data_IF_864050244502
#
_entry.id   IF_864050244502
#
_cell.length_a   1.000
_cell.length_b   1.000
_cell.length_c   1.000
_cell.angle_alpha   90.00
_cell.angle_beta   90.00
_cell.angle_gamma   90.00
#
_symmetry.space_group_name_H-M   'P 1'
#
loop_
_entity.id
_entity.type
_entity.pdbx_description
1 polymer ?
#
# COMPACT_ATOMS: atom_id res chain seq x y z
N UNK A 1 9.79 28.22 -13.43
CA UNK A 1 10.44 27.43 -12.08
C UNK A 1 11.68 28.02 -11.88
N UNK A 2 11.34 27.92 -10.22
CA UNK A 2 12.55 28.65 -9.94
C UNK A 2 14.05 28.03 -10.18
N UNK A 3 15.22 28.78 -10.63
CA UNK A 3 16.35 28.62 -10.80
C UNK A 3 17.57 27.98 -9.26
N UNK A 4 16.26 27.92 -8.22
CA UNK A 4 17.49 27.26 -7.10
C UNK A 4 17.29 26.00 -7.73
N UNK A 5 19.00 25.53 -7.15
CA UNK A 5 19.18 23.68 -6.80
C UNK A 5 18.79 23.93 -5.63
N UNK A 6 17.53 22.96 -5.74
CA UNK A 6 17.02 22.18 -4.37
C UNK A 6 17.48 21.16 -4.03
N UNK A 7 18.78 20.98 -2.94
CA UNK A 7 19.49 20.13 -2.74
C UNK A 7 18.72 18.86 -2.37
N UNK A 8 17.84 18.41 -2.08
CA UNK A 8 17.20 17.42 -2.40
C UNK A 8 15.99 16.68 -3.43
N UNK A 9 15.98 17.69 -4.31
CA UNK A 9 15.61 17.35 -5.62
C UNK A 9 15.83 16.18 -6.47
N UNK A 10 16.40 15.08 -5.99
CA UNK A 10 17.15 14.25 -6.78
C UNK A 10 17.21 12.66 -5.76
N UNK A 11 16.84 12.99 -4.16
CA UNK A 11 16.67 12.36 -3.55
C UNK A 11 15.66 11.65 -2.81
N UNK A 12 15.50 9.96 -2.48
CA UNK A 12 14.16 9.81 -2.64
C UNK A 12 13.30 10.95 -1.48
N UNK A 13 12.12 10.78 -1.75
CA UNK A 13 11.10 11.78 -0.98
C UNK A 13 10.55 10.75 -0.31
N UNK A 14 9.58 11.67 0.98
CA UNK A 14 8.48 11.12 1.73
C UNK A 14 6.92 10.66 0.93
N UNK A 15 6.55 9.99 0.67
CA UNK A 15 4.92 9.71 -0.06
C UNK A 15 5.72 9.95 -1.45
N UNK A 16 6.32 10.11 -1.78
CA UNK A 16 6.99 9.86 -3.68
C UNK A 16 6.12 8.98 -4.54
N UNK A 17 5.48 7.69 -4.21
CA UNK A 17 4.89 6.75 -4.44
C UNK A 17 3.32 7.74 -4.96
N UNK A 18 2.67 8.92 -4.70
CA UNK A 18 2.10 9.61 -4.94
C UNK A 18 2.42 9.83 -6.16
N UNK A 19 3.45 10.10 -6.75
CA UNK A 19 2.99 10.50 -8.05
C UNK A 19 2.92 9.33 -9.30
N UNK A 20 3.21 8.35 -8.61
CA UNK A 20 2.66 7.04 -9.68
C UNK A 20 1.05 6.86 -9.34
N UNK A 21 0.44 7.20 -8.91
CA UNK A 21 -1.11 7.55 -8.48
C UNK A 21 -1.42 8.61 -8.95
N UNK A 22 -0.68 9.61 -9.25
CA UNK A 22 -1.12 10.57 -10.41
C UNK A 22 -0.32 10.21 -11.70
N UNK A 23 0.51 9.78 -11.99
CA UNK A 23 0.64 9.53 -13.43
C UNK A 23 -0.28 8.41 -14.00
N UNK A 24 -0.76 7.57 -13.26
CA UNK A 24 -1.58 6.23 -13.65
C UNK A 24 -3.39 7.30 -13.96
N UNK A 25 -3.43 8.35 -13.28
CA UNK A 25 -4.84 8.63 -12.92
C UNK A 25 -4.38 9.81 -14.56
N UNK A 26 -3.61 10.51 -14.47
CA UNK A 26 -3.17 11.50 -16.09
C UNK A 26 -3.63 10.36 -17.31
N UNK A 27 -3.11 9.32 -17.49
CA UNK A 27 -3.72 8.37 -18.32
C UNK A 27 -4.81 7.95 -18.33
N UNK A 28 -5.72 7.33 -17.60
CA UNK A 28 -7.04 7.07 -17.14
C UNK A 28 -8.08 8.53 -17.49
N UNK A 29 -7.28 9.50 -17.55
CA UNK A 29 -8.03 10.82 -17.93
C UNK A 29 -7.84 11.62 -19.61
N UNK A 30 -6.47 10.36 -20.17
CA UNK A 30 -6.21 10.97 -21.38
C UNK A 30 -5.22 11.97 -21.38
N UNK A 31 -5.20 12.33 -20.34
CA UNK A 31 -4.07 13.58 -20.42
C UNK A 31 -2.68 13.00 -20.36
N UNK A 32 -2.34 12.56 -21.62
CA UNK A 32 -1.12 11.77 -22.22
C UNK A 32 0.04 12.31 -21.88
N UNK A 33 -0.16 13.56 -22.75
CA UNK A 33 1.28 14.65 -22.51
C UNK A 33 1.76 15.27 -21.12
N UNK A 34 0.86 15.03 -19.91
CA UNK A 34 0.97 15.76 -19.13
C UNK A 34 1.53 14.39 -18.06
N UNK A 35 1.36 12.95 -18.66
CA UNK A 35 1.20 12.03 -18.20
C UNK A 35 2.82 11.19 -18.51
N UNK A 36 3.06 11.49 -19.88
CA UNK A 36 4.72 11.71 -20.23
C UNK A 36 5.57 12.63 -19.97
N UNK A 37 5.38 13.55 -19.59
CA UNK A 37 5.95 15.14 -18.74
C UNK A 37 6.37 14.75 -17.57
N UNK A 38 5.72 13.91 -17.02
CA UNK A 38 5.78 13.46 -15.04
C UNK A 38 6.83 12.19 -15.10
N UNK A 39 6.12 11.13 -16.07
CA UNK A 39 6.87 10.01 -16.51
C UNK A 39 8.71 10.13 -16.67
N UNK A 40 8.80 11.00 -18.07
CA UNK A 40 10.20 11.17 -18.32
C UNK A 40 11.19 12.22 -17.10
N UNK A 41 10.47 12.83 -16.13
CA UNK A 41 11.07 13.40 -15.24
C UNK A 41 11.34 12.20 -13.89
N UNK A 42 10.29 11.46 -13.97
CA UNK A 42 10.95 10.16 -12.78
C UNK A 42 11.46 9.51 -13.35
N UNK A 43 11.92 9.06 -14.75
CA UNK A 43 12.79 8.25 -15.61
C UNK A 43 13.68 8.44 -14.72
N UNK A 44 14.29 10.65 -15.12
CA UNK A 44 15.73 11.04 -14.76
C UNK A 44 16.07 10.61 -13.32
N UNK A 45 14.86 10.63 -12.70
CA UNK A 45 15.51 10.29 -10.93
C UNK A 45 15.89 8.98 -11.07
N UNK A 46 15.16 8.32 -11.47
CA UNK A 46 15.70 6.33 -11.28
C UNK A 46 16.51 5.67 -11.92
N UNK A 47 16.97 6.56 -13.23
CA UNK A 47 18.39 6.43 -13.95
C UNK A 47 19.66 6.89 -12.45
N UNK A 48 19.09 7.70 -11.69
CA UNK A 48 20.72 8.25 -10.97
C UNK A 48 19.90 7.47 -9.53
N UNK A 49 18.96 7.05 -8.93
CA UNK A 49 19.05 5.70 -7.97
C UNK A 49 19.26 4.21 -8.63
N UNK A 50 19.44 4.24 -9.99
CA UNK A 50 19.98 2.82 -10.04
C UNK A 50 21.30 2.95 -10.37
N UNK A 51 22.03 4.19 -10.22
CA UNK A 51 23.53 4.42 -10.38
C UNK A 51 24.39 4.44 -9.41
N UNK A 52 23.83 4.44 -8.18
CA UNK A 52 23.81 4.67 -6.70
C UNK A 52 23.73 3.51 -5.63
N UNK A 53 24.97 3.34 -5.37
CA UNK A 53 25.12 2.12 -4.03
C UNK A 53 23.92 2.27 -3.10
N UNK A 54 23.61 3.44 -2.58
CA UNK A 54 22.51 3.77 -1.66
C UNK A 54 21.98 4.96 -1.81
N UNK A 55 20.68 4.68 -2.68
CA UNK A 55 19.71 5.64 -3.23
C UNK A 55 18.82 6.14 -2.32
N UNK A 56 18.91 5.41 -1.25
CA UNK A 56 17.72 6.27 -0.18
C UNK A 56 17.93 7.15 0.92
N UNK A 57 19.13 8.10 0.89
CA UNK A 57 19.03 9.01 1.38
C UNK A 57 18.51 10.28 1.27
N UNK A 58 18.23 10.86 2.67
CA UNK A 58 17.23 11.96 2.95
C UNK A 58 17.97 13.02 3.22
N UNK A 59 17.75 14.29 4.15
CA UNK A 59 18.91 15.12 5.07
C UNK A 59 19.59 14.11 6.05
N UNK A 60 19.14 12.89 6.75
CA UNK A 60 20.36 12.03 7.22
C UNK A 60 20.89 11.01 6.50
N UNK A 61 21.90 10.23 6.82
CA UNK A 61 22.24 9.41 5.97
C UNK A 61 21.85 8.27 6.23
N UNK A 62 21.34 7.68 7.42
CA UNK A 62 20.60 6.56 7.52
C UNK A 62 19.08 6.54 8.02
N UNK A 63 18.28 7.49 6.92
CA UNK A 63 16.97 7.81 6.54
C UNK A 63 16.37 6.14 6.32
N UNK A 64 15.61 6.14 6.77
CA UNK A 64 14.13 5.43 5.76
C UNK A 64 13.37 5.79 4.89
N UNK A 65 13.40 6.70 4.32
CA UNK A 65 12.14 7.83 3.61
C UNK A 65 12.79 7.63 2.18
N UNK A 66 13.23 7.23 1.59
CA UNK A 66 12.99 7.18 0.39
C UNK A 66 12.80 6.08 -0.51
N UNK A 67 13.39 4.52 -0.01
CA UNK A 67 12.56 3.42 0.04
C UNK A 67 11.32 3.47 -0.83
N UNK A 68 10.56 3.84 -0.50
CA UNK A 68 9.37 3.39 -1.11
C UNK A 68 9.46 3.95 -2.51
N UNK A 69 10.12 5.63 -2.57
CA UNK A 69 9.92 6.20 -3.70
C UNK A 69 11.07 5.49 -4.82
N UNK A 70 11.97 5.22 -4.18
CA UNK A 70 13.12 4.29 -5.39
C UNK A 70 12.56 2.87 -5.54
N UNK A 71 12.07 2.28 -4.75
CA UNK A 71 11.42 0.93 -5.33
C UNK A 71 10.27 1.18 -6.41
N UNK A 72 9.23 2.01 -5.79
CA UNK A 72 8.42 2.18 -6.93
C UNK A 72 8.58 2.71 -8.43
N UNK A 73 9.45 3.61 -8.58
CA UNK A 73 10.24 3.93 -9.76
C UNK A 73 11.41 3.05 -10.30
N UNK A 74 12.08 2.63 -9.85
CA UNK A 74 13.26 1.34 -10.14
C UNK A 74 11.97 0.37 -10.85
N UNK A 75 11.55 0.08 -10.35
CA UNK A 75 10.28 -0.80 -10.41
C UNK A 75 9.93 -0.51 -11.67
N UNK A 76 9.00 0.13 -11.81
CA UNK A 76 7.96 0.97 -13.20
C UNK A 76 8.98 0.93 -14.25
N UNK A 77 10.34 1.40 -14.07
CA UNK A 77 11.17 1.53 -15.13
C UNK A 77 12.19 0.84 -15.47
N UNK A 78 11.99 -0.68 -15.03
CA UNK A 78 12.58 -2.40 -15.23
C UNK A 78 13.65 -2.58 -14.68
N UNK A 79 14.45 -1.32 -13.46
CA UNK A 79 15.37 -1.69 -13.20
C UNK A 79 15.93 -2.72 -11.54
N UNK A 80 15.30 -3.64 -12.17
CA UNK A 80 14.63 -4.94 -11.33
C UNK A 80 16.32 -4.94 -10.18
N UNK A 81 17.29 -4.90 -10.31
CA UNK A 81 18.46 -5.33 -9.62
C UNK A 81 18.18 -3.72 -8.48
N UNK A 82 17.58 -2.67 -8.10
CA UNK A 82 17.75 -1.90 -7.52
C UNK A 82 16.22 -2.11 -6.86
N UNK A 83 15.36 -2.33 -7.92
CA UNK A 83 13.76 -2.63 -7.12
C UNK A 83 13.85 -3.91 -5.83
N UNK A 84 15.19 -4.94 -6.07
CA UNK A 84 15.12 -5.75 -5.37
C UNK A 84 16.39 -5.78 -3.88
N UNK A 85 17.12 -4.84 -4.64
CA UNK A 85 18.14 -4.39 -3.40
C UNK A 85 17.04 -3.54 -2.37
N UNK A 86 16.30 -2.87 -2.24
CA UNK A 86 15.22 -1.88 -1.95
C UNK A 86 14.71 -2.86 -1.12
N UNK A 87 14.35 -3.62 -1.11
CA UNK A 87 13.18 -4.56 -0.78
C UNK A 87 13.96 -5.28 0.55
N UNK A 88 15.60 -5.94 0.28
CA UNK A 88 16.66 -6.52 1.09
C UNK A 88 17.14 -5.36 2.04
N UNK A 89 16.80 -3.66 1.47
CA UNK A 89 16.74 -2.58 2.36
C UNK A 89 15.98 -2.32 3.59
N UNK A 90 14.75 -2.91 3.16
CA UNK A 90 13.33 -2.71 4.30
C UNK A 90 13.15 -3.61 4.96
N UNK A 91 13.31 -4.60 4.31
CA UNK A 91 13.60 -6.06 5.04
C UNK A 91 15.10 -5.88 6.16
N UNK A 92 16.17 -5.53 6.53
CA UNK A 92 17.08 -5.44 6.83
C UNK A 92 16.69 -4.47 8.20
N UNK A 93 15.80 -3.70 8.36
CA UNK A 93 15.05 -2.65 9.48
C UNK A 93 13.43 -3.17 9.89
N UNK A 94 12.69 -3.58 9.16
CA UNK A 94 11.52 -4.17 9.49
C UNK A 94 11.32 -5.44 9.41
N UNK A 95 11.38 -6.17 10.82
CA UNK A 95 11.49 -7.34 11.55
C UNK A 95 10.08 -7.95 11.49
N UNK A 96 9.76 -9.53 11.20
CA UNK A 96 8.63 -9.89 11.27
C UNK A 96 8.97 -10.58 13.21
N UNK A 97 8.24 -10.02 14.22
CA UNK A 97 8.26 -9.59 15.61
C UNK A 97 6.66 -10.46 16.09
N UNK A 98 6.42 -11.73 16.78
CA UNK A 98 5.27 -11.64 17.54
C UNK A 98 4.47 -10.60 18.59
N UNK A 99 4.49 -9.45 18.20
CA UNK A 99 4.18 -8.25 19.23
C UNK A 99 3.51 -7.13 18.26
N UNK A 100 2.59 -6.79 18.47
CA UNK A 100 1.58 -5.58 18.22
C UNK A 100 2.68 -4.81 17.49
N UNK A 101 3.90 -3.73 18.21
CA UNK A 101 4.40 -2.91 18.40
C UNK A 101 6.01 -2.92 17.66
N UNK A 102 5.98 -4.47 17.36
CA UNK A 102 7.41 -4.89 17.09
C UNK A 102 7.39 -5.38 15.42
N UNK A 103 6.06 -5.74 14.88
CA UNK A 103 6.03 -6.68 14.23
C UNK A 103 5.47 -5.63 12.57
N UNK A 104 6.47 -5.89 11.44
CA UNK A 104 6.67 -4.95 10.72
C UNK A 104 7.43 -2.84 11.19
N UNK A 105 7.55 -3.22 12.40
CA UNK A 105 7.74 -1.62 12.65
C UNK A 105 9.27 -1.19 11.94
N UNK A 106 9.04 -0.10 11.29
CA UNK A 106 10.35 0.08 10.44
C UNK A 106 11.36 0.95 11.67
N UNK A 107 12.46 0.59 11.58
CA UNK A 107 13.61 0.81 12.73
C UNK A 107 14.13 2.82 12.61
N UNK A 108 13.71 3.07 13.70
CA UNK A 108 13.65 4.59 13.96
C UNK A 108 13.73 5.21 15.26
N UNK A 109 14.70 5.97 15.51
CA UNK A 109 15.22 6.66 16.85
C UNK A 109 15.19 8.40 17.17
N UNK A 110 15.27 9.02 16.19
CA UNK A 110 15.19 10.29 16.08
C UNK A 110 13.98 11.21 16.40
N UNK A 111 13.30 10.82 15.42
CA UNK A 111 12.04 12.11 15.33
C UNK A 111 11.63 12.60 16.36
N UNK A 112 11.28 12.02 17.29
CA UNK A 112 11.05 12.42 18.95
C UNK A 112 11.81 13.87 18.74
N UNK A 113 12.85 14.30 18.42
CA UNK A 113 13.30 15.66 18.80
C UNK A 113 12.96 16.79 17.63
N UNK A 114 12.38 16.19 16.85
CA UNK A 114 11.77 17.19 16.00
C UNK A 114 10.53 17.33 16.04
N UNK A 115 9.51 16.09 15.91
CA UNK A 115 8.23 15.94 15.63
C UNK A 115 7.58 15.05 17.24
N UNK A 116 8.12 14.96 18.19
CA UNK A 116 7.58 14.61 19.33
C UNK A 116 7.19 15.96 20.83
N UNK A 117 6.33 15.35 21.13
CA UNK A 117 5.86 16.47 22.48
C UNK A 117 7.22 16.12 23.69
N UNK A 118 7.59 14.52 24.04
CA UNK A 118 8.44 14.30 24.70
C UNK A 118 9.65 13.87 23.63
N UNK A 119 10.72 14.86 23.93
CA UNK A 119 11.82 15.44 23.05
C UNK A 119 13.48 14.01 23.48
N UNK A 120 13.56 13.02 22.55
CA UNK A 120 15.05 12.31 23.09
C UNK A 120 15.36 11.22 22.03
N UNK A 121 16.11 10.84 22.14
CA UNK A 121 16.52 9.61 20.89
C UNK A 121 15.90 8.15 21.84
N UNK A 122 15.24 7.93 21.18
CA UNK A 122 14.43 6.49 21.55
C UNK A 122 14.10 5.84 20.53
N UNK A 123 13.81 3.94 20.61
CA UNK A 123 13.21 3.52 19.55
C UNK A 123 11.71 4.03 19.66
N UNK A 124 11.16 4.82 18.53
CA UNK A 124 9.83 4.70 17.68
C UNK A 124 9.20 3.42 17.63
N UNK A 125 7.85 2.86 18.55
CA UNK A 125 7.00 2.43 17.46
C UNK A 125 5.92 2.71 16.69
N UNK A 126 5.97 2.04 15.23
CA UNK A 126 4.99 2.42 15.16
C UNK A 126 4.41 3.91 13.76
N UNK A 127 6.07 4.23 14.07
CA UNK A 127 6.51 5.73 13.26
C UNK A 127 6.12 5.75 11.76
N UNK A 128 6.32 6.94 11.00
CA UNK A 128 5.25 7.13 9.49
C UNK A 128 6.22 5.91 8.87
N UNK A 129 7.36 6.05 8.93
CA UNK A 129 8.13 4.65 7.81
C UNK A 129 8.28 3.27 8.33
N UNK A 130 7.22 3.06 9.07
CA UNK A 130 6.36 1.29 9.06
C UNK A 130 5.26 1.38 7.64
N UNK A 131 4.88 2.60 7.77
CA UNK A 131 3.48 2.38 6.53
C UNK A 131 3.93 2.80 5.54
N UNK A 132 5.12 3.44 5.09
CA UNK A 132 5.79 4.23 3.85
C UNK A 132 6.10 2.97 2.98
N UNK A 133 7.62 2.14 4.05
CA UNK A 133 8.15 0.97 3.82
C UNK A 133 7.13 -0.15 3.76
N UNK A 134 6.37 -0.02 4.32
CA UNK A 134 4.85 -1.62 4.09
C UNK A 134 5.19 -1.66 2.55
N UNK A 135 4.62 -0.53 1.63
CA UNK A 135 4.46 -0.18 0.15
C UNK A 135 5.12 -1.21 -0.18
N UNK A 136 6.76 -0.80 0.03
CA UNK A 136 7.51 -1.84 -0.71
C UNK A 136 7.40 -3.14 -0.75
N UNK A 137 7.24 -3.66 0.25
CA UNK A 137 6.70 -5.54 0.68
C UNK A 137 5.64 -5.56 0.11
N UNK A 138 4.38 -5.02 0.27
CA UNK A 138 3.26 -5.33 -0.09
C UNK A 138 3.23 -5.71 -1.63
N UNK A 139 4.15 -4.69 -2.44
CA UNK A 139 4.16 -4.73 -3.63
C UNK A 139 4.98 -6.10 -4.35
N UNK A 140 6.12 -6.25 -3.51
CA UNK A 140 6.80 -6.94 -3.71
C UNK A 140 6.26 -8.68 -3.77
N UNK A 141 5.65 -8.81 -2.51
CA UNK A 141 4.67 -9.96 -2.31
C UNK A 141 3.30 -10.01 -3.51
N UNK A 142 3.02 -8.94 -3.99
CA UNK A 142 2.14 -9.15 -5.05
C UNK A 142 2.77 -9.71 -6.57
N UNK A 143 4.21 -10.01 -6.64
CA UNK A 143 5.21 -10.16 -7.47
C UNK A 143 5.13 -11.46 -7.51
N UNK A 144 5.64 -11.74 -6.46
CA UNK A 144 5.92 -13.04 -5.41
C UNK A 144 5.03 -13.58 -4.72
N UNK A 145 3.87 -13.97 -4.92
CA UNK A 145 2.70 -14.28 -4.23
C UNK A 145 3.07 -15.69 -3.26
N UNK A 146 3.85 -16.45 -3.56
CA UNK A 146 4.33 -17.31 -2.74
C UNK A 146 5.72 -17.34 -1.70
N UNK A 147 6.12 -15.87 -1.79
CA UNK A 147 6.71 -15.50 -0.94
C UNK A 147 6.14 -14.57 0.71
N UNK A 148 5.53 -15.99 1.44
CA UNK A 148 4.41 -15.20 2.64
C UNK A 148 5.23 -14.19 3.43
N UNK A 149 6.55 -14.22 3.55
CA UNK A 149 7.58 -13.51 4.23
C UNK A 149 7.02 -11.96 4.45
N UNK A 150 7.10 -11.62 2.77
CA UNK A 150 7.16 -10.06 2.30
C UNK A 150 5.58 -9.71 3.04
N UNK A 151 4.08 -10.52 3.00
CA UNK A 151 2.94 -10.05 3.25
C UNK A 151 3.02 -10.01 5.20
N UNK A 152 3.78 -10.61 5.39
CA UNK A 152 3.44 -11.30 7.06
C UNK A 152 4.36 -9.99 7.29
N UNK A 153 5.44 -8.87 7.21
CA UNK A 153 5.94 -7.80 7.24
C UNK A 153 5.16 -6.76 6.86
N UNK A 154 4.90 -6.94 5.72
CA UNK A 154 4.42 -5.60 4.82
C UNK A 154 2.73 -5.52 5.45
N UNK A 155 2.68 -6.34 5.31
CA UNK A 155 1.33 -6.06 6.03
C UNK A 155 0.94 -5.43 7.39
N UNK A 156 1.65 -5.93 8.35
CA UNK A 156 2.00 -5.32 10.02
C UNK A 156 2.36 -3.87 9.61
N UNK A 157 3.26 -3.79 9.16
CA UNK A 157 3.68 -2.29 8.80
C UNK A 157 2.62 -0.97 8.29
N UNK A 158 1.93 -1.85 7.37
CA UNK A 158 0.53 -1.29 6.72
C UNK A 158 -0.15 -0.61 7.46
N UNK A 159 -0.90 -1.66 8.38
CA UNK A 159 -1.56 -1.57 9.53
C UNK A 159 -1.31 -0.58 10.82
N UNK A 160 0.48 -0.74 10.89
CA UNK A 160 0.66 -0.03 11.81
C UNK A 160 0.16 1.74 12.40
N UNK A 161 -0.09 2.42 11.48
CA UNK A 161 -0.81 3.94 11.26
C UNK A 161 -1.78 3.58 12.75
N UNK A 162 -2.62 2.91 12.05
CA UNK A 162 -3.96 2.77 13.12
C UNK A 162 -3.75 2.61 14.49
N UNK A 163 -2.81 1.88 15.12
CA UNK A 163 -2.50 1.63 16.24
C UNK A 163 -1.77 3.30 17.29
N UNK A 164 -2.00 4.22 16.28
CA UNK A 164 -1.74 5.56 17.20
C UNK A 164 -2.42 6.25 16.65
N UNK A 165 -3.71 6.29 16.15
CA UNK A 165 -4.70 7.15 16.47
C UNK A 165 -5.90 6.91 18.11
N UNK A 166 -6.01 7.85 18.80
CA UNK A 166 -6.36 7.38 19.97
C UNK A 166 -8.09 7.43 19.74
N UNK A 167 -8.73 7.03 20.75
CA UNK A 167 -10.42 7.07 20.57
C UNK A 167 -11.28 8.26 20.46
N UNK A 168 -10.66 9.49 20.58
CA UNK A 168 -10.78 10.74 20.31
C UNK A 168 -10.52 11.07 18.67
N UNK A 169 -9.78 10.20 18.01
CA UNK A 169 -9.30 10.19 16.56
C UNK A 169 -8.19 11.20 16.53
N UNK A 170 -7.41 11.63 17.47
CA UNK A 170 -6.02 12.34 17.62
C UNK A 170 -4.73 11.25 17.49
N UNK A 171 -3.92 11.42 15.91
CA UNK A 171 -2.83 10.74 15.98
C UNK A 171 -1.56 11.16 16.66
N UNK A 172 -1.17 10.50 17.21
CA UNK A 172 0.48 10.31 17.69
C UNK A 172 1.72 10.33 16.74
N UNK A 173 2.91 10.72 16.76
CA UNK A 173 3.66 10.48 15.90
C UNK A 173 4.01 9.29 15.85
N UNK A 174 4.45 8.40 17.27
CA UNK A 174 4.82 7.03 17.26
C UNK A 174 4.87 6.63 18.80
N UNK A 175 4.60 5.37 19.23
CA UNK A 175 4.74 5.41 20.92
C UNK A 175 6.03 5.02 21.13
N UNK A 176 6.20 5.38 22.59
CA UNK A 176 7.73 5.98 23.38
C UNK A 176 8.00 4.22 23.69
N UNK A 177 8.98 3.65 23.16
CA UNK A 177 9.19 2.38 23.56
C UNK A 177 10.07 2.04 24.88
N UNK A 178 10.50 3.19 26.05
CA UNK A 178 11.34 3.10 26.82
C UNK A 178 10.44 2.48 27.86
N UNK A 179 10.73 1.25 28.80
CA UNK A 179 10.13 0.81 30.21
C UNK A 179 9.59 1.81 30.40
N UNK A 180 10.01 2.67 30.93
CA UNK A 180 9.63 3.73 31.79
C UNK A 180 8.45 4.93 31.52
N UNK A 181 8.19 4.60 30.08
CA UNK A 181 7.49 5.72 29.71
C UNK A 181 6.08 4.58 28.66
N UNK A 182 6.58 4.17 28.27
CA UNK A 182 5.54 3.20 27.38
C UNK A 182 4.16 3.87 27.18
N UNK A 183 4.10 4.85 25.95
CA UNK A 183 2.69 5.68 25.75
C UNK A 183 2.56 6.07 24.46
N UNK A 184 1.82 6.75 23.64
CA UNK A 184 1.59 7.69 22.48
C UNK A 184 2.16 8.88 22.81
N UNK A 185 3.13 9.08 21.91
CA UNK A 185 3.49 11.08 22.12
C UNK A 185 2.61 11.60 22.13
N UNK A 186 2.40 12.83 22.86
CA UNK A 186 1.70 13.74 22.94
C UNK A 186 0.57 14.65 22.21
N UNK A 187 1.92 14.57 20.71
CA UNK A 187 1.48 15.37 19.36
C UNK A 187 1.42 14.35 18.53
N UNK A 188 0.71 15.04 17.34
CA UNK A 188 0.86 14.19 15.73
C UNK A 188 2.02 14.27 14.87
N UNK A 189 2.83 15.35 15.48
CA UNK A 189 4.29 15.75 14.66
C UNK A 189 3.99 14.37 12.89
N UNK A 190 4.39 14.07 12.41
CA UNK A 190 5.12 13.99 11.13
C UNK A 190 4.24 12.31 10.71
N UNK A 191 3.01 12.35 11.59
CA UNK A 191 2.64 10.97 11.32
C UNK A 191 1.78 10.90 9.93
N UNK A 192 1.55 11.61 9.17
CA UNK A 192 0.69 11.68 8.35
C UNK A 192 1.27 10.92 7.22
N UNK A 193 2.75 10.67 7.26
CA UNK A 193 2.89 9.99 5.59
C UNK A 193 2.80 8.52 6.08
N UNK A 194 3.08 8.04 7.36
CA UNK A 194 2.25 6.29 7.87
C UNK A 194 0.73 6.19 7.08
N UNK A 195 -0.25 7.29 7.72
CA UNK A 195 -1.39 7.30 7.09
C UNK A 195 -1.40 6.63 5.54
N UNK A 196 -0.73 8.09 4.54
CA UNK A 196 -0.49 7.59 3.58
C UNK A 196 0.02 6.41 3.27
N UNK A 197 0.64 5.66 3.45
CA UNK A 197 1.26 4.87 3.50
C UNK A 197 0.45 3.37 3.09
N UNK A 198 -0.36 3.66 4.16
CA UNK A 198 -1.82 2.70 4.68
C UNK A 198 -2.41 3.17 4.03
N UNK A 199 -3.08 4.49 3.20
CA UNK A 199 -4.17 4.96 2.62
C UNK A 199 -3.93 4.43 1.11
N UNK A 200 -2.58 3.87 0.71
CA UNK A 200 -2.54 3.76 -0.59
C UNK A 200 -2.25 2.30 -1.30
N UNK A 201 -1.72 1.58 -0.17
CA UNK A 201 -1.43 0.03 -0.26
C UNK A 201 -2.05 -0.83 0.46
N UNK A 202 -2.99 -0.04 1.10
CA UNK A 202 -3.95 -0.61 2.63
C UNK A 202 -5.15 -1.48 1.52
N UNK A 203 -5.27 -2.94 2.13
CA UNK A 203 -6.27 -3.41 1.55
C UNK A 203 -6.56 -4.87 2.24
N UNK A 204 -7.00 -6.31 1.81
CA UNK A 204 -7.29 -7.46 2.06
C UNK A 204 -6.09 -8.19 1.18
N UNK A 205 -5.50 -8.96 1.67
CA UNK A 205 -4.70 -10.08 0.97
C UNK A 205 -4.79 -11.05 1.24
N UNK A 206 -4.70 -12.12 0.40
CA UNK A 206 -5.11 -13.64 0.75
C UNK A 206 -3.84 -14.31 0.10
N UNK A 207 -3.27 -14.99 0.96
CA UNK A 207 -1.75 -15.50 0.95
C UNK A 207 -2.46 -17.09 0.85
N UNK A 208 -1.60 -17.98 0.27
CA UNK A 208 -1.06 -19.20 0.20
C UNK A 208 0.24 -19.74 1.11
N UNK A 209 0.24 -19.43 2.35
CA UNK A 209 1.29 -19.43 3.64
C UNK A 209 1.40 -21.04 3.36
N UNK A 210 3.00 -21.77 3.85
CA UNK A 210 3.55 -22.85 3.70
C UNK A 210 3.28 -22.99 5.29
N UNK A 211 2.91 -22.67 5.96
CA UNK A 211 3.25 -22.57 7.30
C UNK A 211 1.99 -23.04 7.75
N UNK A 212 0.72 -22.21 7.89
CA UNK A 212 -0.52 -21.76 8.08
C UNK A 212 -1.78 -22.54 7.10
N UNK A 213 -1.49 -22.22 5.92
CA UNK A 213 -1.85 -22.40 4.51
C UNK A 213 -2.72 -21.30 3.79
N UNK A 214 -3.73 -21.32 3.62
CA UNK A 214 -4.74 -20.26 2.85
C UNK A 214 -5.05 -19.06 4.34
N UNK A 215 -4.54 -18.10 4.00
CA UNK A 215 -4.93 -17.00 5.02
C UNK A 215 -5.33 -15.70 4.26
N UNK A 216 -6.08 -15.15 5.26
CA UNK A 216 -6.28 -13.09 5.15
C UNK A 216 -5.57 -12.39 5.70
N UNK A 217 -4.74 -11.58 5.28
CA UNK A 217 -4.80 -10.58 6.01
C UNK A 217 -5.69 -9.64 5.92
N UNK A 218 -6.13 -9.06 6.92
CA UNK A 218 -7.25 -8.19 6.94
C UNK A 218 -8.43 -8.34 6.11
N UNK A 219 -8.74 -9.74 6.61
CA UNK A 219 -10.30 -10.31 6.50
C UNK A 219 -10.38 -11.20 7.73
N UNK A 220 -11.70 -11.93 7.53
CA UNK A 220 -12.18 -13.35 8.06
C UNK A 220 -12.44 -13.99 6.47
N UNK A 221 -11.50 -15.17 7.03
CA UNK A 221 -11.24 -15.52 5.66
C UNK A 221 -12.93 -16.84 6.02
N UNK A 222 -13.35 -17.82 5.08
CA UNK A 222 -14.31 -18.88 4.97
C UNK A 222 -14.32 -19.80 4.23
N UNK A 223 -14.20 -21.22 3.87
CA UNK A 223 -14.11 -21.49 2.89
C UNK A 223 -14.95 -22.84 2.95
N UNK A 224 -15.72 -22.83 1.70
CA UNK A 224 -17.07 -23.87 1.42
C UNK A 224 -16.28 -24.53 0.51
N UNK A 225 -16.29 -25.92 0.25
CA UNK A 225 -15.45 -26.55 -0.81
C UNK A 225 -14.79 -26.39 -1.56
N UNK A 226 -14.61 -26.04 -2.88
CA UNK A 226 -13.93 -25.21 -3.90
C UNK A 226 -13.99 -23.46 -3.69
N UNK A 227 -15.10 -23.22 -2.62
CA UNK A 227 -15.01 -21.45 -2.59
C UNK A 227 -14.92 -21.25 -1.21
N UNK A 228 -13.68 -20.08 -1.64
CA UNK A 228 -13.17 -19.08 -0.37
C UNK A 228 -13.84 -18.14 -0.55
N UNK A 229 -14.23 -17.36 0.29
CA UNK A 229 -14.92 -16.38 1.12
C UNK A 229 -14.47 -15.62 1.99
N UNK A 230 -14.30 -14.00 1.91
CA UNK A 230 -13.43 -13.21 2.70
C UNK A 230 -14.58 -12.18 2.75
N UNK A 231 -14.42 -11.51 3.71
CA UNK A 231 -14.70 -10.39 4.50
C UNK A 231 -14.01 -9.67 5.18
N UNK A 232 -13.75 -8.55 4.11
CA UNK A 232 -12.69 -7.15 4.51
C UNK A 232 -12.57 -6.72 5.94
N UNK A 233 -11.42 -6.27 7.19
CA UNK A 233 -11.60 -6.00 8.07
C UNK A 233 -10.53 -4.74 8.34
N UNK A 234 -9.86 -4.79 7.49
CA UNK A 234 -8.93 -3.71 6.95
C UNK A 234 -9.23 -2.03 6.62
N UNK A 235 -8.80 -1.05 7.23
CA UNK A 235 -9.33 0.07 7.35
C UNK A 235 -9.56 0.71 6.06
N UNK A 236 -9.25 0.32 4.87
CA UNK A 236 -9.50 0.94 3.43
C UNK A 236 -10.64 0.57 2.76
N UNK A 237 -10.92 -1.02 2.93
CA UNK A 237 -11.59 -1.59 2.09
C UNK A 237 -12.41 -1.41 0.70
N UNK A 238 -11.16 -1.03 -0.64
CA UNK A 238 -11.00 -1.11 -1.44
C UNK A 238 -9.90 -1.89 -2.12
N UNK A 239 -9.28 -2.44 -1.78
CA UNK A 239 -8.41 -3.29 -2.35
C UNK A 239 -8.45 -4.79 -2.14
N UNK A 240 -8.24 -5.78 -3.20
CA UNK A 240 -8.86 -6.88 -2.47
C UNK A 240 -7.38 -7.59 -3.30
N UNK A 241 -6.75 -8.88 -3.34
CA UNK A 241 -5.18 -9.26 -3.25
C UNK A 241 -5.67 -10.92 -3.03
N UNK A 242 -5.46 -11.11 -4.27
CA UNK A 242 -5.93 -13.10 -4.54
C UNK A 242 -4.46 -13.50 -4.78
N UNK A 243 -3.62 -13.72 -4.09
CA UNK A 243 -2.27 -14.14 -3.89
C UNK A 243 -2.45 -16.10 -5.05
N UNK A 244 -3.24 -16.46 -4.83
CA UNK A 244 -3.42 -18.11 -5.20
C UNK A 244 -4.04 -17.72 -7.35
N UNK A 245 -4.24 -16.05 -7.48
CA UNK A 245 -5.26 -15.97 -8.47
C UNK A 245 -4.20 -15.02 -9.20
N UNK A 246 -2.95 -14.29 -8.42
CA UNK A 246 -2.24 -13.50 -9.02
C UNK A 246 -3.06 -11.97 -9.33
N UNK A 247 -3.52 -11.76 -8.78
CA UNK A 247 -4.65 -10.68 -9.13
C UNK A 247 -5.08 -9.57 -7.96
N UNK A 248 -5.04 -8.38 -8.00
CA UNK A 248 -5.12 -6.91 -7.27
C UNK A 248 -6.50 -6.51 -8.20
N UNK A 249 -7.56 -6.35 -7.53
CA UNK A 249 -8.91 -5.56 -7.69
C UNK A 249 -8.96 -4.41 -6.61
N UNK A 250 -9.02 -3.31 -7.11
CA UNK A 250 -9.50 -2.21 -6.80
C UNK A 250 -10.52 -1.06 -7.40
N UNK A 251 -11.40 -0.59 -6.48
CA UNK A 251 -12.69 0.07 -6.45
C UNK A 251 -12.29 1.75 -5.88
N UNK A 252 -12.41 2.60 -7.08
CA UNK A 252 -12.89 3.93 -6.51
C UNK A 252 -13.77 4.38 -5.44
N UNK A 253 -15.07 4.06 -5.53
CA UNK A 253 -16.37 4.44 -4.68
C UNK A 253 -16.92 3.27 -4.07
N UNK A 254 -17.46 3.66 -2.91
CA UNK A 254 -17.56 2.45 -2.13
C UNK A 254 -16.83 2.04 -1.60
N UNK A 255 -17.16 0.52 -0.91
CA UNK A 255 -16.12 -0.52 -0.27
C UNK A 255 -16.99 -1.64 0.02
N UNK A 256 -15.57 -2.71 -0.42
CA UNK A 256 -15.90 -3.83 -0.35
C UNK A 256 -16.23 -5.18 0.84
N UNK A 257 -17.55 -5.27 0.87
CA UNK A 257 -18.07 -6.25 1.58
C UNK A 257 -17.62 -7.44 2.10
N UNK A 258 -17.41 -7.76 0.74
CA UNK A 258 -17.63 -9.03 1.20
C UNK A 258 -17.20 -9.53 -0.35
N UNK A 259 -15.98 -10.55 -0.87
CA UNK A 259 -15.35 -10.97 -1.99
C UNK A 259 -15.26 -12.47 -1.57
N UNK A 260 -15.74 -12.84 -2.80
CA UNK A 260 -15.54 -14.34 -2.99
C UNK A 260 -14.81 -15.16 -4.40
N UNK A 261 -13.89 -16.18 -4.32
CA UNK A 261 -13.46 -16.38 -5.37
C UNK A 261 -13.63 -18.08 -5.42
N UNK A 262 -12.84 -18.70 -6.74
CA UNK A 262 -12.64 -20.03 -6.93
C UNK A 262 -11.70 -19.85 -8.60
N UNK A 263 -10.98 -21.18 -8.20
CA UNK A 263 -9.85 -21.08 -9.54
C UNK A 263 -10.67 -20.36 -10.80
N UNK A 264 -11.72 -20.00 -11.16
CA UNK A 264 -12.00 -19.67 -12.52
C UNK A 264 -12.98 -17.90 -12.57
N UNK A 265 -13.38 -17.67 -11.16
CA UNK A 265 -14.00 -16.38 -11.16
C UNK A 265 -13.67 -15.95 -9.99
N UNK A 266 -14.19 -14.65 -9.63
CA UNK A 266 -14.14 -13.48 -8.69
C UNK A 266 -14.96 -12.83 -8.50
N UNK A 267 -15.89 -12.77 -7.42
CA UNK A 267 -17.35 -11.81 -7.36
C UNK A 267 -17.01 -10.92 -6.06
N UNK A 268 -17.07 -9.58 -6.04
CA UNK A 268 -17.44 -8.63 -5.54
C UNK A 268 -18.32 -8.24 -4.94
N UNK A 269 -18.28 -8.01 -3.62
CA UNK A 269 -19.84 -7.52 -3.18
C UNK A 269 -19.86 -6.08 -2.86
N UNK A 270 -19.91 -4.76 -3.18
CA UNK A 270 -19.53 -3.60 -2.76
C UNK A 270 -20.66 -2.74 -2.42
N UNK A 271 -20.52 -2.22 -1.19
CA UNK A 271 -21.45 -1.34 -0.61
C UNK A 271 -20.85 0.17 -0.77
N UNK A 272 -22.11 0.93 -0.66
CA UNK A 272 -21.88 2.21 -0.29
C UNK A 272 -21.63 2.68 1.16
N UNK A 273 -20.81 3.32 1.69
CA UNK A 273 -21.57 3.88 3.32
C UNK A 273 -22.92 4.19 3.55
N UNK A 274 -23.45 4.38 4.67
CA UNK A 274 -24.44 4.82 4.89
C UNK A 274 -24.50 6.09 4.84
N UNK A 275 -23.96 6.86 5.49
CA UNK A 275 -23.54 7.69 5.71
C UNK A 275 -22.51 9.05 5.34
N UNK A 276 -22.28 8.45 4.22
CA UNK A 276 -21.39 8.87 3.35
C UNK A 276 -21.64 9.54 1.96
N UNK A 277 -20.55 9.87 1.16
CA UNK A 277 -21.21 10.53 -0.33
C UNK A 277 -21.37 9.30 -0.90
N UNK A 278 -22.51 9.22 -1.57
CA UNK A 278 -23.56 8.49 -2.34
C UNK A 278 -22.73 8.59 -3.91
N UNK A 279 -22.31 7.49 -4.90
CA UNK A 279 -22.72 7.15 -6.58
C UNK A 279 -23.19 6.52 -6.87
N UNK A 280 -23.17 7.47 -8.19
CA UNK A 280 -24.01 6.55 -9.25
C UNK A 280 -23.32 4.87 -10.05
N UNK A 281 -21.79 5.27 -9.91
CA UNK A 281 -21.28 4.27 -10.41
C UNK A 281 -19.92 3.67 -9.61
N UNK A 282 -19.45 2.51 -9.86
CA UNK A 282 -17.97 1.91 -9.02
C UNK A 282 -17.41 1.96 -10.40
N UNK A 283 -16.05 2.15 -10.48
CA UNK A 283 -14.67 2.15 -11.31
C UNK A 283 -13.75 1.15 -10.55
N UNK A 284 -13.60 -0.30 -11.67
CA UNK A 284 -13.11 -1.50 -11.03
C UNK A 284 -11.68 -1.91 -12.14
N UNK A 285 -10.39 -2.06 -11.41
CA UNK A 285 -9.48 -1.75 -11.72
C UNK A 285 -8.91 -3.30 -11.51
N UNK A 286 -8.47 -3.92 -12.49
CA UNK A 286 -7.49 -5.09 -12.29
C UNK A 286 -6.20 -5.26 -12.92
N UNK A 287 -5.40 -5.55 -11.68
CA UNK A 287 -4.25 -5.78 -12.11
C UNK A 287 -4.09 -7.01 -11.88
N UNK A 288 -3.42 -7.79 -13.07
CA UNK A 288 -3.26 -9.48 -12.82
C UNK A 288 -1.74 -9.07 -13.24
N UNK A 289 -1.14 -10.33 -12.45
CA UNK A 289 0.07 -11.00 -13.06
C UNK A 289 0.17 -12.42 -12.86
N UNK A 290 -1.38 -12.88 -13.56
CA UNK A 290 -1.12 -14.16 -14.35
C UNK A 290 -1.11 -14.68 -15.02
N UNK A 291 -0.68 -15.25 -15.39
CA UNK A 291 -0.87 -16.35 -16.77
C UNK A 291 -2.19 -16.15 -17.66
N UNK A 292 -2.92 -16.04 -16.82
CA UNK A 292 -4.64 -16.21 -17.38
C UNK A 292 -4.80 -14.62 -17.49
N UNK A 293 -5.21 -14.16 -17.97
CA UNK A 293 -5.86 -12.84 -18.44
C UNK A 293 -7.62 -12.51 -17.81
N UNK A 294 -7.84 -11.39 -16.99
CA UNK A 294 -8.77 -11.70 -15.96
C UNK A 294 -9.66 -10.44 -16.85
N UNK A 295 -11.26 -10.53 -16.50
CA UNK A 295 -11.70 -9.25 -17.23
C UNK A 295 -13.19 -9.08 -16.21
N UNK A 296 -13.59 -7.99 -16.34
CA UNK A 296 -14.91 -8.01 -15.25
C UNK A 296 -16.14 -8.67 -16.42
N UNK A 297 -16.43 -9.57 -16.40
CA UNK A 297 -17.82 -10.44 -16.65
C UNK A 297 -18.93 -9.95 -16.01
N UNK A 298 -19.43 -8.85 -15.57
CA UNK A 298 -20.45 -8.28 -15.34
C UNK A 298 -21.70 -7.74 -16.26
N UNK A 299 -23.05 -8.26 -16.22
CA UNK A 299 -23.67 -7.54 -17.62
C UNK A 299 -24.11 -5.86 -16.80
N UNK A 300 -23.58 -5.32 -17.76
CA UNK A 300 -23.79 -3.81 -18.11
C UNK A 300 -22.59 -3.37 -17.49
N UNK A 301 -21.27 -4.03 -17.46
CA UNK A 301 -20.06 -2.92 -17.23
C UNK A 301 -19.63 -2.24 -18.78
N UNK A 302 -19.22 -1.25 -18.89
CA UNK A 302 -18.29 -0.43 -19.86
C UNK A 302 -17.09 -0.23 -19.56
N UNK A 303 -16.23 0.14 -20.01
CA UNK A 303 -14.95 0.11 -19.85
C UNK A 303 -14.95 2.14 -19.68
N UNK A 304 -14.30 2.16 -18.87
CA UNK A 304 -14.44 3.73 -18.12
C UNK A 304 -12.90 3.96 -17.60
N UNK A 305 -12.08 4.60 -17.97
CA UNK A 305 -10.48 5.12 -16.94
C UNK A 305 -9.87 3.98 -16.79
N UNK A 306 -9.62 3.37 -17.92
CA UNK A 306 -8.47 2.36 -17.92
C UNK A 306 -9.12 1.22 -16.88
N UNK A 307 -10.39 1.19 -16.70
CA UNK A 307 -11.28 -0.24 -16.26
C UNK A 307 -12.45 -0.21 -16.82
N UNK A 308 -13.32 -0.91 -15.60
CA UNK A 308 -14.86 -1.24 -15.90
C UNK A 308 -15.60 -0.29 -14.96
N UNK A 309 -16.58 0.22 -15.17
CA UNK A 309 -17.41 1.35 -14.80
C UNK A 309 -19.06 0.29 -14.53
N UNK A 310 -19.43 0.23 -13.68
CA UNK A 310 -20.72 -0.59 -12.85
C UNK A 310 -21.41 0.10 -11.96
N UNK A 311 -22.76 0.70 -12.44
CA UNK A 311 -23.58 1.32 -11.42
C UNK A 311 -23.86 0.36 -10.59
N UNK A 312 -24.16 1.51 -9.30
CA UNK A 312 -24.68 0.98 -8.40
C UNK A 312 -26.44 0.51 -8.41
N UNK A 313 -26.80 -0.44 -7.80
CA UNK A 313 -28.45 -0.36 -7.62
C UNK A 313 -28.93 -0.14 -5.76
N UNK A 314 -29.97 -0.29 -5.20
CA UNK A 314 -29.81 -0.04 -3.88
C UNK A 314 -29.52 -0.33 -3.27
N UNK A 315 -28.87 -1.52 -3.08
CA UNK A 315 -28.21 -2.42 -2.47
C UNK A 315 -26.55 -2.70 -2.32
N UNK A 316 -26.42 -1.77 -3.49
CA UNK A 316 -24.90 -1.43 -3.77
C UNK A 316 -24.57 -2.48 -5.09
N UNK A 317 -23.44 -2.90 -5.51
CA UNK A 317 -23.04 -3.17 -6.74
C UNK A 317 -22.41 -4.60 -6.48
N UNK A 318 -22.67 -5.61 -7.84
CA UNK A 318 -22.12 -7.13 -7.68
C UNK A 318 -21.12 -7.29 -9.01
N UNK A 319 -19.98 -7.18 -8.82
CA UNK A 319 -18.79 -7.09 -9.85
C UNK A 319 -18.01 -8.89 -10.04
N UNK A 320 -18.04 -8.78 -10.70
CA UNK A 320 -18.10 -10.27 -11.43
C UNK A 320 -16.72 -10.47 -12.37
N UNK A 321 -15.78 -10.95 -12.13
CA UNK A 321 -14.32 -10.99 -12.80
C UNK A 321 -14.52 -12.49 -13.12
N UNK A 322 -14.02 -12.99 -14.71
CA UNK A 322 -13.74 -14.00 -14.73
C UNK A 322 -12.61 -13.83 -16.25
N UNK A 323 -12.28 -14.80 -16.76
CA UNK A 323 -10.85 -15.20 -17.71
C UNK A 323 -11.61 -14.93 -18.77
N UNK A 324 -10.96 -14.03 -19.79
CA UNK A 324 -11.63 -13.56 -20.54
C UNK A 324 -10.26 -13.50 -22.18
#
# INVERSE_FOLDING_TARGET
MTDSEIWYNDMGLMGETVFGFILQDLFREGETRKAEQLEARMRERAQLWDSQDVPYGSEMAWDSTGQEGVYYWTKHFGFDGSAAQTVDSVLGYMPTVPHWGWNGCARRYWDFIYGGKLRRIERQIHHYGSGLNAQVLLAAFRDDPSDSYLVRVGYAGSSAPVSNINQDGFPSVAYHAWPDTQKWDGITGDYGGGFLGMALSGGVYVADDSEVGLVAYGGILSRQASSVTVQPKDAVKRRVYIGPLSILVEIDAGMVKEFSYDGESVTLNVKQPADGPRAESVIVWIDSRSEKQWGVISNGAVEARGGWQIGFGDDGATIKLGSV
#
